data_IF_402722263871
#
_entry.id   IF_402722263871
#
_cell.length_a   1.000
_cell.length_b   1.000
_cell.length_c   1.000
_cell.angle_alpha   90.00
_cell.angle_beta   90.00
_cell.angle_gamma   90.00
#
_symmetry.space_group_name_H-M   'P 1'
#
loop_
_entity.id
_entity.type
_entity.pdbx_description
1 polymer ?
#
# COMPACT_ATOMS: atom_id res chain seq x y z
N UNK A 1 22.38 -27.00 -39.90
CA UNK A 1 24.16 -26.23 -39.87
C UNK A 1 23.59 -24.79 -39.86
N UNK A 2 23.85 -23.98 -38.74
CA UNK A 2 24.10 -22.47 -38.73
C UNK A 2 22.88 -21.92 -38.48
N UNK A 3 22.23 -21.73 -37.35
CA UNK A 3 21.93 -20.72 -36.43
C UNK A 3 22.44 -19.66 -36.51
N UNK A 4 22.69 -18.31 -36.60
CA UNK A 4 23.09 -16.98 -36.56
C UNK A 4 22.11 -15.88 -35.76
N UNK A 5 22.64 -15.80 -34.60
CA UNK A 5 22.29 -15.07 -33.81
C UNK A 5 21.73 -13.35 -34.24
N UNK A 6 20.82 -13.08 -33.64
CA UNK A 6 20.26 -11.16 -33.70
C UNK A 6 20.41 -10.98 -32.11
N UNK A 7 21.77 -10.05 -32.39
CA UNK A 7 22.15 -9.74 -30.92
C UNK A 7 21.36 -8.20 -30.59
N UNK A 8 20.41 -8.23 -29.75
CA UNK A 8 19.50 -7.46 -29.10
C UNK A 8 20.73 -6.37 -28.33
N UNK A 9 20.78 -5.49 -29.17
CA UNK A 9 21.87 -4.61 -28.58
C UNK A 9 21.20 -3.69 -27.86
N UNK A 10 21.14 -4.08 -26.12
CA UNK A 10 19.96 -2.50 -25.44
C UNK A 10 21.28 -1.33 -25.44
N UNK A 11 21.19 -0.48 -26.33
CA UNK A 11 21.44 0.71 -25.98
C UNK A 11 20.98 1.55 -24.49
N UNK A 12 21.96 1.32 -23.46
CA UNK A 12 22.28 2.20 -22.49
C UNK A 12 21.95 3.71 -22.46
N UNK A 13 21.11 4.72 -22.75
CA UNK A 13 21.51 6.35 -23.30
C UNK A 13 21.62 6.47 -21.42
N UNK A 14 23.03 6.38 -20.90
CA UNK A 14 23.82 7.38 -19.83
C UNK A 14 23.76 8.68 -20.19
N UNK A 15 22.45 9.95 -20.01
CA UNK A 15 22.24 10.88 -19.79
C UNK A 15 23.09 11.62 -18.72
N UNK A 16 24.39 11.81 -18.79
CA UNK A 16 24.80 12.48 -17.49
C UNK A 16 24.56 14.42 -17.60
N UNK A 17 23.88 14.49 -16.32
CA UNK A 17 23.72 15.78 -16.00
C UNK A 17 24.80 16.15 -14.99
N UNK A 18 25.90 16.79 -16.10
CA UNK A 18 26.41 17.99 -15.44
C UNK A 18 25.34 19.27 -14.73
N UNK A 19 25.65 19.10 -13.68
CA UNK A 19 24.91 20.43 -13.03
C UNK A 19 26.10 21.83 -12.50
N UNK A 20 26.10 22.75 -13.18
CA UNK A 20 26.10 24.20 -12.39
C UNK A 20 25.99 25.31 -13.59
N UNK A 21 25.12 26.04 -13.24
CA UNK A 21 25.00 27.55 -13.76
C UNK A 21 23.82 28.33 -12.81
N UNK A 22 24.23 28.92 -11.82
CA UNK A 22 24.09 29.87 -11.08
C UNK A 22 23.75 31.18 -11.43
N UNK A 23 22.86 30.83 -12.49
CA UNK A 23 22.46 32.30 -13.36
C UNK A 23 21.86 32.89 -12.58
N UNK A 24 21.73 34.16 -12.15
CA UNK A 24 20.84 35.35 -11.90
C UNK A 24 20.29 35.18 -13.28
N UNK A 25 19.04 34.56 -13.15
CA UNK A 25 18.25 35.25 -14.38
C UNK A 25 17.85 36.39 -14.08
N UNK A 26 18.39 37.52 -15.80
CA UNK A 26 18.00 38.94 -15.76
C UNK A 26 16.23 39.05 -15.50
N UNK A 27 15.75 39.58 -15.06
CA UNK A 27 14.30 39.93 -15.17
C UNK A 27 13.65 40.18 -16.18
N UNK A 28 14.28 41.40 -17.11
CA UNK A 28 13.84 40.57 -18.40
C UNK A 28 13.28 39.57 -18.87
N UNK A 29 14.26 38.71 -18.95
CA UNK A 29 14.09 36.93 -19.07
C UNK A 29 13.09 36.36 -18.79
N UNK A 30 11.89 36.46 -17.38
CA UNK A 30 11.02 36.24 -16.81
C UNK A 30 10.18 36.96 -17.49
N UNK A 31 9.84 38.78 -17.70
CA UNK A 31 8.90 39.04 -18.19
C UNK A 31 8.66 38.13 -19.77
N UNK A 32 9.57 37.97 -20.68
CA UNK A 32 9.54 37.14 -21.58
C UNK A 32 8.97 35.68 -21.61
N UNK A 33 9.39 34.88 -20.35
CA UNK A 33 8.54 33.59 -20.27
C UNK A 33 7.46 33.42 -19.74
N UNK A 34 6.92 34.80 -19.07
CA UNK A 34 5.53 35.17 -18.39
C UNK A 34 4.73 35.12 -19.50
N UNK A 35 5.07 36.17 -20.73
CA UNK A 35 4.42 36.51 -21.51
C UNK A 35 4.07 35.24 -22.57
N UNK A 36 5.21 34.27 -22.78
CA UNK A 36 5.04 33.19 -23.63
C UNK A 36 4.25 31.76 -22.32
N UNK A 37 4.13 31.60 -21.59
CA UNK A 37 3.45 31.04 -21.10
C UNK A 37 2.06 31.45 -20.59
N UNK A 38 1.88 32.57 -20.56
CA UNK A 38 -0.04 33.42 -20.93
C UNK A 38 -0.33 32.79 -21.74
N UNK A 39 0.16 33.05 -23.00
CA UNK A 39 -0.16 32.96 -24.41
C UNK A 39 -0.36 31.76 -25.05
N UNK A 40 0.48 30.65 -23.87
CA UNK A 40 -0.10 29.20 -24.00
C UNK A 40 -0.80 28.62 -23.16
N UNK A 41 -1.41 29.48 -21.94
CA UNK A 41 -2.84 28.96 -21.14
C UNK A 41 -4.11 29.02 -21.37
N UNK A 42 -4.67 27.46 -21.63
CA UNK A 42 -5.65 27.01 -21.89
C UNK A 42 -6.68 26.89 -20.97
N UNK A 43 -7.76 27.64 -19.98
CA UNK A 43 -8.52 27.61 -19.27
C UNK A 43 -9.08 25.96 -19.39
N UNK A 44 -9.29 25.78 -17.64
CA UNK A 44 -10.17 24.34 -17.52
C UNK A 44 -10.70 24.56 -16.64
N UNK A 45 -12.14 23.88 -16.60
CA UNK A 45 -12.92 24.05 -15.71
C UNK A 45 -13.61 22.62 -15.04
N UNK A 46 -13.51 21.28 -13.93
CA UNK A 46 -14.36 20.17 -13.45
C UNK A 46 -15.42 20.68 -12.98
N UNK A 47 -16.47 20.27 -13.88
CA UNK A 47 -17.78 20.24 -13.33
C UNK A 47 -18.77 18.89 -13.50
N UNK A 48 -19.53 18.75 -12.35
CA UNK A 48 -20.68 17.47 -12.35
C UNK A 48 -19.72 16.12 -13.29
N UNK A 49 -18.51 16.00 -12.71
CA UNK A 49 -17.58 15.05 -13.39
C UNK A 49 -16.97 15.53 -15.04
N UNK A 50 -17.45 16.71 -15.67
CA UNK A 50 -16.89 16.45 -16.80
C UNK A 50 -16.08 17.68 -16.68
N UNK A 51 -15.26 17.64 -17.88
CA UNK A 51 -14.05 18.44 -18.13
C UNK A 51 -14.68 19.78 -19.23
N UNK A 52 -14.67 20.69 -19.11
CA UNK A 52 -14.90 21.81 -19.89
C UNK A 52 -14.05 22.82 -19.63
N UNK A 53 -14.02 24.00 -21.20
CA UNK A 53 -12.98 24.59 -21.41
C UNK A 53 -12.25 24.37 -22.46
N UNK A 54 -11.17 25.35 -22.57
CA UNK A 54 -10.03 25.24 -24.05
C UNK A 54 -9.07 23.75 -23.85
N UNK A 55 -8.86 24.01 -22.10
CA UNK A 55 -7.70 23.18 -22.04
C UNK A 55 -8.50 21.51 -21.57
N UNK A 56 -9.76 21.64 -21.92
CA UNK A 56 -10.00 20.28 -21.87
C UNK A 56 -10.29 19.46 -23.10
N UNK A 57 -10.24 20.00 -23.97
CA UNK A 57 -10.23 19.99 -25.78
C UNK A 57 -8.22 19.68 -25.49
N UNK A 58 -7.66 20.12 -25.22
CA UNK A 58 -5.87 19.71 -24.88
C UNK A 58 -5.91 18.39 -24.39
N UNK A 59 -6.39 18.43 -23.07
CA UNK A 59 -6.47 17.04 -21.93
C UNK A 59 -7.23 15.68 -23.28
N UNK A 60 -7.89 15.78 -23.60
CA UNK A 60 -9.25 15.08 -23.88
C UNK A 60 -8.41 14.23 -25.23
N UNK A 61 -7.57 15.32 -26.15
CA UNK A 61 -6.59 15.22 -27.35
C UNK A 61 -5.52 14.42 -26.74
N UNK A 62 -4.41 14.48 -25.93
CA UNK A 62 -3.50 14.37 -25.51
C UNK A 62 -3.87 12.60 -25.14
N UNK A 63 -5.32 12.47 -24.04
CA UNK A 63 -5.33 11.47 -23.45
C UNK A 63 -5.90 10.45 -24.69
N UNK A 64 -6.27 10.79 -25.74
CA UNK A 64 -6.48 10.03 -26.71
C UNK A 64 -5.52 9.44 -27.62
N UNK A 65 -4.55 10.06 -27.71
CA UNK A 65 -3.58 9.94 -28.61
C UNK A 65 -2.03 9.18 -28.17
N UNK A 66 -2.28 9.47 -26.65
CA UNK A 66 -0.82 8.79 -25.95
C UNK A 66 -1.32 7.52 -25.27
N UNK A 67 -0.30 6.49 -25.64
CA UNK A 67 -0.32 5.29 -25.00
C UNK A 67 -0.57 5.34 -23.75
N UNK A 68 0.65 6.59 -23.23
CA UNK A 68 1.08 6.37 -21.49
C UNK A 68 0.43 7.83 -21.36
N UNK A 69 -0.47 8.13 -20.21
CA UNK A 69 -1.02 9.42 -20.38
C UNK A 69 -0.02 9.67 -18.63
N UNK A 70 0.44 10.43 -18.01
CA UNK A 70 1.50 10.64 -16.77
C UNK A 70 0.85 12.20 -16.15
N UNK A 71 0.31 11.76 -14.64
CA UNK A 71 -0.03 12.98 -14.25
C UNK A 71 1.26 13.47 -12.73
N UNK A 72 2.26 14.05 -13.26
CA UNK A 72 2.80 14.51 -12.18
C UNK A 72 2.23 15.81 -11.38
N UNK A 73 1.76 14.94 -10.01
CA UNK A 73 1.17 15.68 -9.16
C UNK A 73 2.12 16.11 -7.92
N UNK A 74 1.71 17.45 -7.46
CA UNK A 74 1.65 18.48 -6.26
C UNK A 74 0.78 17.73 -5.29
N UNK A 75 1.74 17.22 -4.00
CA UNK A 75 0.93 16.50 -3.00
C UNK A 75 -0.44 17.11 -2.47
N UNK A 76 -1.59 16.32 -2.66
CA UNK A 76 -2.57 16.88 -2.16
C UNK A 76 -3.41 17.78 -2.68
N UNK A 77 -3.59 18.11 -4.14
CA UNK A 77 -4.15 18.52 -4.98
C UNK A 77 -5.72 17.87 -5.32
N UNK A 78 -6.60 18.31 -4.55
CA UNK A 78 -8.12 17.45 -4.55
C UNK A 78 -8.38 17.93 -6.07
N UNK A 79 -8.34 18.39 -6.47
CA UNK A 79 -8.50 19.37 -8.04
C UNK A 79 -8.33 17.96 -9.13
N UNK A 80 -7.03 17.57 -8.82
CA UNK A 80 -6.60 16.63 -9.83
C UNK A 80 -7.32 15.27 -9.97
N UNK A 81 -7.89 14.60 -8.44
CA UNK A 81 -9.04 13.85 -8.28
C UNK A 81 -10.01 13.98 -9.26
N UNK A 82 -10.63 14.88 -9.60
CA UNK A 82 -11.83 15.43 -10.02
C UNK A 82 -11.50 15.24 -11.98
N UNK A 83 -10.26 15.61 -12.30
CA UNK A 83 -9.69 15.96 -13.40
C UNK A 83 -9.58 14.91 -13.94
N UNK A 84 -8.33 13.65 -13.25
CA UNK A 84 -8.55 12.09 -13.69
C UNK A 84 -9.34 11.32 -13.65
N UNK A 85 -10.53 11.75 -13.08
CA UNK A 85 -11.84 11.05 -12.95
C UNK A 85 -12.68 11.19 -14.30
N UNK A 86 -12.77 12.69 -14.45
CA UNK A 86 -13.36 12.93 -15.84
C UNK A 86 -12.71 12.78 -16.94
N UNK A 87 -11.26 12.57 -17.15
CA UNK A 87 -10.46 12.16 -18.31
C UNK A 87 -10.77 10.67 -18.40
N UNK A 88 -10.75 10.51 -17.78
CA UNK A 88 -11.26 8.67 -18.23
C UNK A 88 -12.59 7.88 -17.09
N UNK A 89 -13.66 9.12 -17.38
CA UNK A 89 -15.16 8.99 -17.43
C UNK A 89 -15.57 7.03 -17.99
N UNK A 90 -14.62 7.53 -19.15
CA UNK A 90 -15.28 5.79 -20.73
C UNK A 90 -14.15 5.34 -20.54
N UNK A 91 -12.89 5.13 -19.64
CA UNK A 91 -12.36 3.76 -18.89
C UNK A 91 -12.72 2.91 -19.01
N UNK A 92 -12.23 1.73 -19.55
CA UNK A 92 -12.47 0.27 -18.99
C UNK A 92 -12.61 0.15 -17.07
N UNK A 93 -13.43 -0.72 -17.33
CA UNK A 93 -13.82 -1.32 -15.61
C UNK A 93 -12.68 -0.83 -15.04
N UNK A 94 -11.43 -1.98 -15.20
CA UNK A 94 -10.04 -2.26 -14.59
C UNK A 94 -9.59 -0.88 -14.39
N UNK A 95 -9.30 -0.12 -15.31
CA UNK A 95 -9.02 0.87 -15.39
C UNK A 95 -10.04 2.37 -14.31
N UNK A 96 -10.94 2.43 -14.21
CA UNK A 96 -11.49 3.03 -12.95
C UNK A 96 -11.14 2.67 -11.63
N UNK A 97 -11.48 0.88 -12.11
CA UNK A 97 -10.78 0.68 -10.21
C UNK A 97 -9.49 1.19 -9.89
N UNK A 98 -8.50 1.25 -10.98
CA UNK A 98 -6.83 1.77 -10.32
C UNK A 98 -7.26 3.29 -9.92
N UNK A 99 -7.94 3.87 -10.92
CA UNK A 99 -8.05 5.44 -10.51
C UNK A 99 -8.80 5.25 -8.84
N UNK A 100 -10.03 4.76 -8.54
CA UNK A 100 -10.52 4.74 -7.37
C UNK A 100 -9.97 4.60 -6.52
N UNK A 101 -8.40 3.31 -6.43
CA UNK A 101 -7.84 3.50 -5.53
C UNK A 101 -7.07 4.12 -5.29
N UNK A 102 -6.34 5.11 -6.44
CA UNK A 102 -5.43 6.12 -6.32
C UNK A 102 -5.84 7.47 -5.39
N UNK A 103 -7.16 7.92 -5.60
CA UNK A 103 -7.99 8.32 -4.78
C UNK A 103 -8.44 8.39 -3.70
N UNK A 104 -8.50 7.06 -3.20
CA UNK A 104 -8.48 6.25 -2.06
C UNK A 104 -7.69 6.51 -1.42
N UNK A 105 -6.45 6.30 -1.54
CA UNK A 105 -4.87 6.33 -1.16
C UNK A 105 -4.61 7.93 -0.45
N UNK A 106 -4.96 9.10 -2.10
CA UNK A 106 -4.74 10.26 -2.09
C UNK A 106 -5.37 10.81 -0.31
N UNK A 107 -6.98 10.18 -0.26
CA UNK A 107 -7.88 10.53 0.81
C UNK A 107 -7.13 10.30 2.15
N UNK A 108 -6.66 8.69 2.06
CA UNK A 108 -6.13 8.12 3.25
C UNK A 108 -4.88 8.85 3.85
N UNK A 109 -4.28 9.38 2.87
CA UNK A 109 -2.64 9.75 3.26
C UNK A 109 -2.91 11.45 3.38
N UNK A 110 -3.86 11.93 3.20
CA UNK A 110 -3.95 13.67 3.09
C UNK A 110 -4.78 13.55 5.30
N UNK A 111 -5.48 12.77 5.21
CA UNK A 111 -6.37 12.56 6.26
C UNK A 111 -5.44 12.16 7.63
N UNK A 112 -3.96 11.15 7.11
CA UNK A 112 -3.30 11.14 8.02
C UNK A 112 -1.85 11.94 8.03
N UNK A 113 -1.87 13.09 7.01
CA UNK A 113 -0.74 14.23 7.31
C UNK A 113 -1.85 15.22 8.03
N UNK A 114 -2.70 15.64 8.34
CA UNK A 114 -3.42 16.27 8.90
C UNK A 114 -3.97 15.92 10.23
N UNK A 115 -3.85 14.63 10.76
CA UNK A 115 -3.88 14.36 12.07
C UNK A 115 -2.08 14.36 12.41
N UNK A 116 -1.23 14.23 11.92
CA UNK A 116 0.17 14.73 11.97
C UNK A 116 0.33 16.35 12.77
N UNK A 117 -0.31 16.82 12.20
CA UNK A 117 -1.02 18.15 12.37
C UNK A 117 -1.55 18.91 13.91
N UNK A 118 -2.23 17.60 14.41
CA UNK A 118 -3.56 17.59 15.09
C UNK A 118 -4.59 17.99 15.24
N UNK A 119 -5.04 17.87 13.65
CA UNK A 119 -6.58 17.19 13.51
C UNK A 119 -7.01 16.42 13.83
N UNK A 120 -8.03 15.97 13.66
CA UNK A 120 -8.76 14.63 14.78
C UNK A 120 -9.23 14.03 13.57
N UNK A 121 -8.18 13.73 11.89
CA UNK A 121 -8.26 13.08 11.02
C UNK A 121 -7.39 11.27 10.98
N UNK A 122 -6.78 11.24 12.08
CA UNK A 122 -6.32 10.08 12.29
C UNK A 122 -7.22 8.88 12.11
N UNK A 123 -8.32 8.85 12.89
CA UNK A 123 -9.06 7.61 13.07
C UNK A 123 -9.67 7.84 11.16
N UNK A 124 -9.98 8.41 11.11
CA UNK A 124 -11.19 8.53 9.37
C UNK A 124 -9.42 7.85 8.39
N UNK A 125 -8.62 8.22 8.47
CA UNK A 125 -7.47 7.84 8.09
C UNK A 125 -7.37 6.11 8.22
N UNK A 126 -7.21 5.54 9.28
CA UNK A 126 -7.15 4.30 9.68
C UNK A 126 -8.61 3.32 9.34
N UNK A 127 -9.59 3.94 9.49
CA UNK A 127 -11.10 3.60 8.79
C UNK A 127 -11.20 2.92 7.47
N UNK A 128 -10.47 3.86 6.50
CA UNK A 128 -10.63 4.12 5.23
C UNK A 128 -10.03 3.36 4.70
N UNK A 129 -8.60 3.28 5.15
CA UNK A 129 -7.12 2.43 4.83
C UNK A 129 -8.18 0.74 5.40
N UNK A 130 -8.56 0.35 6.39
CA UNK A 130 -9.02 -1.14 6.71
C UNK A 130 -9.93 -1.67 5.77
N UNK A 131 -10.93 -0.03 5.48
CA UNK A 131 -12.35 -0.58 4.60
C UNK A 131 -11.77 -0.79 3.55
N UNK A 132 -10.80 0.16 2.58
CA UNK A 132 -10.16 -0.39 1.12
C UNK A 132 -9.74 -2.07 1.34
N UNK A 133 -9.13 -2.38 2.41
CA UNK A 133 -8.40 -3.74 2.55
C UNK A 133 -9.24 -4.53 2.05
N UNK A 134 -10.80 -4.42 2.77
CA UNK A 134 -11.56 -5.17 3.40
C UNK A 134 -12.48 -5.21 2.10
N UNK A 135 -12.61 -4.67 1.36
CA UNK A 135 -13.50 -4.06 0.49
C UNK A 135 -12.80 -4.91 -1.17
N UNK A 136 -11.31 -4.72 -1.03
CA UNK A 136 -10.57 -5.30 -2.29
C UNK A 136 -10.57 -6.88 -1.74
N UNK A 137 -10.71 -7.08 -0.60
CA UNK A 137 -10.40 -9.09 -0.72
C UNK A 137 -12.05 -9.17 -0.71
N UNK A 138 -13.26 -8.50 -0.83
CA UNK A 138 -14.34 -9.34 -0.77
C UNK A 138 -14.44 -9.11 -2.34
N UNK A 139 -14.23 -7.98 -3.21
CA UNK A 139 -14.41 -8.09 -4.85
C UNK A 139 -13.49 -9.59 -5.30
N UNK A 140 -11.81 -9.69 -4.96
CA UNK A 140 -11.53 -10.68 -4.98
C UNK A 140 -12.14 -12.20 -5.25
N UNK A 141 -12.46 -12.03 -3.43
CA UNK A 141 -12.74 -13.44 -3.27
C UNK A 141 -14.26 -14.10 -3.80
N UNK A 142 -14.89 -12.77 -4.19
CA UNK A 142 -16.09 -13.28 -4.92
C UNK A 142 -15.99 -13.57 -6.48
N UNK A 143 -15.07 -12.93 -6.81
CA UNK A 143 -14.39 -12.81 -8.51
C UNK A 143 -13.87 -14.69 -8.57
N UNK A 144 -13.00 -15.03 -7.40
CA UNK A 144 -12.59 -15.88 -7.04
C UNK A 144 -13.71 -17.76 -7.12
N UNK A 145 -14.73 -16.98 -6.50
CA UNK A 145 -15.96 -17.92 -6.41
C UNK A 145 -16.41 -17.98 -7.38
N UNK A 146 -16.66 -16.84 -8.99
CA UNK A 146 -17.10 -17.12 -9.86
C UNK A 146 -16.91 -17.92 -10.87
N UNK A 147 -15.24 -18.39 -10.56
CA UNK A 147 -14.63 -19.18 -11.28
C UNK A 147 -15.03 -21.05 -10.79
N UNK A 148 -15.66 -21.26 -10.24
CA UNK A 148 -16.29 -22.24 -9.86
C UNK A 148 -16.07 -22.80 -8.80
N UNK A 149 -15.16 -22.08 -7.48
CA UNK A 149 -14.97 -22.82 -6.14
C UNK A 149 -15.54 -22.02 -5.52
N UNK A 150 -16.53 -22.99 -4.67
CA UNK A 150 -17.13 -21.30 -4.00
C UNK A 150 -16.45 -21.36 -2.99
N UNK A 151 -15.57 -22.37 -2.23
CA UNK A 151 -14.69 -21.81 -0.82
C UNK A 151 -13.22 -21.84 -0.98
N UNK A 152 -12.23 -20.55 -1.72
CA UNK A 152 -11.36 -20.10 -2.43
C UNK A 152 -10.35 -20.23 -1.33
N UNK A 153 -9.36 -21.13 -1.22
CA UNK A 153 -8.27 -20.69 -0.36
C UNK A 153 -7.58 -19.53 -0.36
N UNK A 154 -7.38 -18.92 0.78
CA UNK A 154 -7.06 -17.56 0.60
C UNK A 154 -5.31 -17.27 1.62
N UNK A 155 -4.23 -16.95 0.86
CA UNK A 155 -3.25 -16.94 1.49
C UNK A 155 -3.14 -15.15 1.93
N UNK A 156 -2.76 -14.27 2.85
CA UNK A 156 -3.14 -12.92 2.78
C UNK A 156 -1.62 -12.37 3.35
N UNK A 157 -0.71 -11.58 2.74
CA UNK A 157 0.34 -10.98 3.56
C UNK A 157 0.07 -9.56 3.86
N UNK A 158 0.23 -9.34 4.55
CA UNK A 158 0.04 -7.17 5.75
C UNK A 158 0.99 -7.50 6.46
N UNK A 159 1.39 -6.40 6.86
CA UNK A 159 2.02 -5.84 7.70
C UNK A 159 1.06 -6.11 9.29
N UNK A 160 1.96 -6.61 10.47
CA UNK A 160 1.18 -6.94 11.58
C UNK A 160 -0.03 -6.23 11.50
N UNK A 161 -0.33 -4.82 11.99
CA UNK A 161 -1.49 -3.70 12.23
C UNK A 161 -2.53 -4.06 11.56
N UNK A 162 -2.33 -4.78 10.32
CA UNK A 162 -3.69 -5.30 9.23
C UNK A 162 -3.94 -6.42 9.56
N UNK A 163 -3.20 -7.45 10.13
CA UNK A 163 -3.68 -8.87 10.39
C UNK A 163 -3.66 -9.31 10.94
N UNK A 164 -3.98 -8.88 12.17
CA UNK A 164 -4.26 -9.34 13.74
C UNK A 164 -5.65 -9.36 14.12
N UNK A 165 -5.90 -9.89 14.78
CA UNK A 165 -7.75 -10.18 15.16
C UNK A 165 -8.43 -8.71 16.07
N UNK A 166 -9.04 -8.84 16.13
CA UNK A 166 -9.83 -7.59 16.99
C UNK A 166 -9.29 -6.03 16.65
N UNK A 167 -9.55 -5.11 17.33
CA UNK A 167 -9.27 -3.65 17.31
C UNK A 167 -7.81 -3.97 17.45
N UNK A 168 -7.00 -3.30 16.81
CA UNK A 168 -5.52 -2.97 17.44
C UNK A 168 -4.92 -1.29 16.62
N UNK A 169 -3.85 -0.95 16.93
CA UNK A 169 -3.17 0.20 16.88
C UNK A 169 -3.64 1.61 16.62
N UNK A 170 -4.41 0.88 15.16
CA UNK A 170 -5.56 2.13 14.58
C UNK A 170 -6.55 2.53 15.20
N UNK A 171 -6.72 1.77 16.12
CA UNK A 171 -7.92 2.07 16.74
C UNK A 171 -9.38 1.88 15.86
N UNK A 172 -9.63 0.72 15.34
CA UNK A 172 -10.42 0.31 14.18
C UNK A 172 -10.15 -1.50 14.05
N UNK A 173 -11.31 -2.07 13.95
CA UNK A 173 -11.24 -3.07 13.58
C UNK A 173 -10.22 -3.33 12.52
N UNK A 174 -9.59 -4.30 12.72
CA UNK A 174 -8.50 -4.55 11.41
C UNK A 174 -9.07 -5.51 10.45
N UNK A 175 -8.34 -5.46 8.99
CA UNK A 175 -9.01 -6.57 8.01
C UNK A 175 -7.99 -7.74 8.30
N UNK A 176 -7.40 -8.09 9.22
CA UNK A 176 -7.41 -9.85 10.47
C UNK A 176 -8.66 -10.10 10.90
N UNK A 177 -8.90 -9.26 11.51
CA UNK A 177 -10.40 -9.28 12.46
C UNK A 177 -11.39 -9.43 11.53
N UNK A 178 -11.79 -8.76 10.37
CA UNK A 178 -12.58 -8.81 9.31
C UNK A 178 -12.50 -10.75 8.83
N UNK A 179 -11.64 -10.93 8.76
CA UNK A 179 -11.19 -12.11 7.44
C UNK A 179 -11.72 -13.38 8.89
N UNK A 180 -11.36 -13.65 9.80
CA UNK A 180 -11.43 -14.35 11.28
C UNK A 180 -12.74 -14.72 11.38
N UNK A 181 -13.56 -13.06 11.16
CA UNK A 181 -15.15 -13.25 11.67
C UNK A 181 -15.96 -13.54 10.60
N UNK A 182 -15.01 -13.34 9.34
CA UNK A 182 -15.91 -13.37 8.14
C UNK A 182 -15.96 -15.31 7.88
N UNK A 183 -14.62 -15.86 8.18
CA UNK A 183 -14.33 -17.29 8.31
C UNK A 183 -15.26 -17.98 8.94
N UNK A 184 -15.70 -17.59 10.41
CA UNK A 184 -16.02 -18.16 11.43
C UNK A 184 -17.61 -18.43 11.17
N UNK A 185 -17.81 -17.16 10.67
CA UNK A 185 -19.29 -16.84 9.90
C UNK A 185 -20.15 -17.70 8.66
N UNK A 186 -18.95 -18.25 7.84
CA UNK A 186 -19.45 -19.01 7.09
C UNK A 186 -18.62 -20.42 7.26
N UNK A 187 -18.37 -20.83 8.47
CA UNK A 187 -18.20 -22.32 8.45
C UNK A 187 -16.92 -22.82 8.11
N UNK A 188 -15.84 -21.48 8.15
CA UNK A 188 -14.74 -21.80 7.77
C UNK A 188 -13.30 -21.41 8.34
N UNK A 189 -12.46 -21.62 8.70
CA UNK A 189 -11.29 -21.29 9.45
C UNK A 189 -10.45 -20.46 9.10
N UNK A 190 -9.38 -19.89 9.85
CA UNK A 190 -8.56 -18.39 9.80
C UNK A 190 -7.19 -18.91 10.56
N UNK A 191 -6.26 -18.96 10.18
CA UNK A 191 -4.86 -18.90 10.66
C UNK A 191 -4.12 -17.58 10.71
N UNK A 192 -3.86 -17.46 11.76
CA UNK A 192 -2.97 -15.73 11.87
C UNK A 192 -1.81 -16.57 12.27
N UNK A 193 -0.47 -16.02 11.45
CA UNK A 193 0.69 -16.28 11.34
C UNK A 193 1.91 -14.73 11.79
N UNK A 194 2.01 -14.88 12.89
CA UNK A 194 3.03 -13.54 13.09
C UNK A 194 4.19 -13.78 13.08
N UNK A 195 4.57 -12.60 11.60
CA UNK A 195 6.26 -12.50 11.85
C UNK A 195 7.07 -11.83 12.61
N UNK A 196 8.16 -12.45 13.63
CA UNK A 196 9.04 -11.32 14.19
C UNK A 196 10.17 -11.63 13.68
N UNK A 197 11.71 -10.88 13.65
CA UNK A 197 12.62 -10.92 13.34
C UNK A 197 13.60 -10.44 14.73
N UNK A 198 13.95 -11.26 14.92
CA UNK A 198 14.96 -11.47 16.50
C UNK A 198 16.41 -11.48 16.36
N UNK A 199 17.18 -10.46 17.12
CA UNK A 199 18.35 -10.10 16.70
C UNK A 199 18.95 -9.84 15.37
N UNK A 200 18.71 -8.97 15.00
CA UNK A 200 18.74 -8.06 14.16
C UNK A 200 19.29 -6.52 14.11
N UNK A 201 20.44 -6.03 13.67
CA UNK A 201 21.10 -4.86 13.70
C UNK A 201 20.02 -3.45 13.10
N UNK A 202 18.79 -3.76 12.93
CA UNK A 202 17.75 -3.21 12.81
C UNK A 202 16.93 -2.54 13.87
N UNK A 203 16.85 -1.44 14.66
CA UNK A 203 16.19 -0.73 15.81
C UNK A 203 14.46 -1.34 15.85
N UNK A 204 14.03 -0.85 14.65
CA UNK A 204 12.26 -0.82 13.85
C UNK A 204 11.82 -2.83 14.61
N UNK A 205 13.00 -3.48 14.74
CA UNK A 205 12.42 -4.95 14.78
C UNK A 205 12.28 -5.31 16.15
N UNK A 206 11.73 -6.23 16.69
CA UNK A 206 11.23 -7.33 17.57
C UNK A 206 12.62 -7.68 18.05
N UNK A 207 13.69 -6.91 18.99
CA UNK A 207 14.44 -7.69 18.86
C UNK A 207 15.10 -8.01 20.41
N UNK A 208 13.74 -7.59 21.25
CA UNK A 208 13.49 -7.99 22.66
C UNK A 208 12.55 -9.04 23.24
N UNK A 209 11.79 -9.11 24.45
CA UNK A 209 10.51 -9.28 24.73
C UNK A 209 10.76 -11.70 24.37
N UNK A 210 9.67 -12.19 25.27
CA UNK A 210 9.44 -13.46 25.02
C UNK A 210 9.71 -14.00 23.92
N UNK A 211 9.72 -13.64 22.82
CA UNK A 211 9.83 -14.52 21.67
C UNK A 211 11.45 -14.47 21.06
N UNK A 212 12.05 -13.40 21.55
CA UNK A 212 13.26 -13.27 21.66
C UNK A 212 14.27 -14.15 22.07
N UNK A 213 13.87 -14.55 23.49
CA UNK A 213 14.53 -15.22 24.65
C UNK A 213 14.16 -16.64 24.50
N UNK A 214 13.24 -17.22 23.46
CA UNK A 214 13.27 -18.31 23.60
C UNK A 214 13.63 -19.34 22.15
N UNK A 215 13.68 -18.29 21.26
CA UNK A 215 14.77 -18.96 20.17
C UNK A 215 15.91 -18.32 20.13
N UNK A 216 16.60 -19.68 19.72
CA UNK A 216 18.25 -19.41 19.63
C UNK A 216 18.19 -18.44 18.39
N UNK A 217 20.10 -17.81 18.53
CA UNK A 217 20.33 -17.64 17.20
C UNK A 217 20.47 -18.33 16.24
N UNK A 218 20.31 -17.70 14.94
CA UNK A 218 20.25 -18.28 13.83
C UNK A 218 18.96 -19.79 13.74
N UNK A 219 18.08 -19.84 14.69
CA UNK A 219 17.36 -20.54 14.25
C UNK A 219 15.68 -19.70 13.76
N UNK A 220 15.08 -20.37 12.86
CA UNK A 220 13.70 -19.90 12.53
C UNK A 220 12.77 -21.08 12.82
N UNK A 221 11.97 -20.50 13.66
CA UNK A 221 10.86 -21.58 14.31
C UNK A 221 9.49 -20.69 14.65
N UNK A 222 8.45 -21.72 14.66
CA UNK A 222 7.23 -21.56 14.78
C UNK A 222 6.74 -21.71 16.12
N UNK A 223 6.07 -20.78 16.80
CA UNK A 223 5.46 -20.69 18.22
C UNK A 223 4.20 -20.97 18.39
N UNK A 224 3.79 -21.58 18.42
CA UNK A 224 1.99 -21.84 18.86
C UNK A 224 1.47 -21.32 19.94
N UNK A 225 0.47 -20.69 19.68
CA UNK A 225 0.27 -19.87 20.55
C UNK A 225 -1.31 -20.17 21.04
N UNK A 226 -2.30 -21.44 20.32
CA UNK A 226 -3.16 -22.03 20.71
C UNK A 226 -3.01 -22.34 22.25
N UNK A 227 -1.99 -23.56 22.66
CA UNK A 227 -1.79 -23.48 23.78
C UNK A 227 -1.79 -23.47 24.57
N UNK A 228 -1.25 -22.13 24.61
CA UNK A 228 -1.37 -20.96 25.64
C UNK A 228 -2.15 -20.16 26.08
N UNK A 229 -3.11 -20.23 24.95
CA UNK A 229 -4.78 -19.40 25.60
C UNK A 229 -5.51 -19.87 26.48
N UNK A 230 -5.71 -20.74 26.86
CA UNK A 230 -5.91 -21.38 27.73
C UNK A 230 -5.99 -20.85 29.13
N UNK A 231 -4.13 -20.78 30.00
CA UNK A 231 -3.07 -20.78 30.63
C UNK A 231 -3.71 -19.49 30.83
N UNK A 232 -3.44 -18.40 29.37
CA UNK A 232 -3.18 -16.73 29.43
C UNK A 232 -4.93 -16.39 29.93
N UNK A 233 -5.73 -16.85 29.77
CA UNK A 233 -7.24 -16.19 29.85
C UNK A 233 -7.27 -16.37 31.21
N UNK A 234 -6.64 -17.76 31.76
CA UNK A 234 -6.63 -17.68 33.51
C UNK A 234 -5.74 -17.07 34.39
N UNK A 235 -4.81 -16.07 33.62
CA UNK A 235 -4.04 -15.65 34.24
C UNK A 235 -3.02 -16.57 34.95
N UNK A 236 -2.80 -17.40 34.37
CA UNK A 236 -1.86 -18.73 35.09
C UNK A 236 -0.04 -19.06 34.51
N UNK A 237 -0.24 -17.74 33.43
CA UNK A 237 0.73 -17.27 33.01
C UNK A 237 1.92 -16.19 33.89
N UNK A 238 2.88 -17.00 34.60
CA UNK A 238 3.88 -15.59 35.44
C UNK A 238 4.73 -15.03 34.78
N UNK A 239 4.59 -13.64 34.97
CA UNK A 239 5.61 -13.17 33.92
C UNK A 239 5.05 -12.40 32.54
N UNK A 240 3.62 -12.98 32.19
CA UNK A 240 2.84 -12.28 30.72
C UNK A 240 2.25 -11.02 31.03
N UNK A 241 3.45 -9.67 30.06
CA UNK A 241 2.43 -9.07 30.12
C UNK A 241 1.16 -8.72 29.60
N UNK A 242 0.36 -7.87 29.56
CA UNK A 242 -0.83 -7.30 28.61
C UNK A 242 -0.92 -6.99 27.49
N UNK A 243 0.65 -6.62 27.21
CA UNK A 243 0.75 -6.60 25.71
C UNK A 243 1.07 -7.89 24.66
N UNK A 244 1.33 -8.51 25.34
CA UNK A 244 1.95 -10.40 24.97
C UNK A 244 0.97 -11.00 24.88
N UNK A 245 0.13 -10.91 26.25
CA UNK A 245 -1.39 -11.45 26.48
C UNK A 245 -2.27 -11.25 25.23
N UNK A 246 -2.71 -9.61 24.85
CA UNK A 246 -3.00 -9.53 23.90
C UNK A 246 -2.73 -10.39 22.21
N UNK A 247 -1.03 -10.07 22.04
CA UNK A 247 -0.62 -10.86 21.29
C UNK A 247 -1.27 -12.50 20.89
N UNK A 248 -0.98 -13.03 21.93
CA UNK A 248 -1.83 -14.89 22.07
C UNK A 248 -2.68 -14.82 21.52
N UNK A 249 -3.69 -13.67 21.84
CA UNK A 249 -5.45 -13.70 21.49
C UNK A 249 -5.26 -13.20 20.08
N UNK A 250 -4.58 -12.68 19.51
CA UNK A 250 -4.32 -11.59 18.22
C UNK A 250 -4.03 -13.07 16.91
N UNK A 251 -3.18 -13.09 17.45
CA UNK A 251 -2.23 -14.84 16.32
C UNK A 251 -2.74 -16.02 16.94
N UNK A 252 -2.62 -17.39 15.46
CA UNK A 252 -2.11 -18.34 15.80
C UNK A 252 -1.02 -18.77 16.25
N UNK A 253 -0.12 -18.39 15.89
CA UNK A 253 1.47 -18.65 15.89
C UNK A 253 2.37 -17.29 15.65
N UNK A 254 3.46 -17.53 16.07
CA UNK A 254 4.46 -16.65 15.81
C UNK A 254 5.45 -17.03 14.95
N UNK A 255 6.16 -16.85 13.59
CA UNK A 255 7.36 -16.84 12.88
C UNK A 255 8.00 -16.38 13.61
N UNK A 256 9.25 -16.97 14.01
CA UNK A 256 10.12 -16.40 14.78
C UNK A 256 11.61 -16.37 13.63
N UNK A 257 12.35 -15.69 12.85
CA UNK A 257 13.36 -15.72 12.14
C UNK A 257 14.42 -14.72 13.32
N UNK A 258 15.15 -15.60 13.50
CA UNK A 258 16.63 -14.90 14.52
C UNK A 258 17.70 -14.91 13.42
N UNK A 259 18.18 -13.53 13.42
CA UNK A 259 19.45 -13.33 12.42
C UNK A 259 19.00 -12.74 11.43
N UNK A 260 17.72 -12.60 11.13
CA UNK A 260 16.62 -12.31 9.81
C UNK A 260 17.67 -11.09 9.36
N UNK A 261 17.88 -11.04 7.81
CA UNK A 261 18.56 -9.81 7.19
C UNK A 261 16.59 -8.73 6.05
N UNK A 262 17.27 -7.72 6.14
CA UNK A 262 16.10 -6.73 5.56
C UNK A 262 16.42 -7.23 3.94
N UNK A 263 15.22 -7.44 3.39
CA UNK A 263 14.92 -8.18 1.92
C UNK A 263 15.97 -6.60 0.80
N UNK A 264 17.01 -7.12 0.21
CA UNK A 264 17.52 -6.18 -1.11
C UNK A 264 16.91 -6.45 -2.16
N UNK A 265 16.74 -5.81 -2.96
CA UNK A 265 15.57 -5.39 -4.36
C UNK A 265 16.25 -6.76 -5.09
N UNK A 266 17.15 -7.09 -5.04
CA UNK A 266 18.43 -8.28 -5.97
C UNK A 266 17.44 -9.36 -6.12
N UNK A 267 17.23 -9.75 -4.68
CA UNK A 267 16.30 -11.28 -4.60
C UNK A 267 14.87 -11.33 -5.61
N UNK A 268 14.15 -10.24 -5.55
CA UNK A 268 12.59 -10.00 -6.09
C UNK A 268 13.09 -10.40 -7.57
N UNK A 269 13.85 -10.14 -8.29
CA UNK A 269 14.26 -10.58 -10.36
C UNK A 269 14.34 -12.01 -10.19
N UNK A 270 14.64 -12.53 -9.12
CA UNK A 270 14.53 -14.29 -9.45
C UNK A 270 13.41 -14.98 -9.31
N UNK A 271 12.36 -14.34 -8.85
CA UNK A 271 11.40 -14.51 -9.07
C UNK A 271 10.45 -15.02 -9.88
N UNK A 272 10.44 -14.53 -11.38
CA UNK A 272 9.83 -13.90 -12.59
C UNK A 272 10.20 -15.49 -13.38
#
# INVERSE_FOLDING_TARGET
MNTVLARCAFRALVLLWLAAGSGVRPAAAQEALTELLSAQMHPLSVEQGALSGDGAAVLLEAAANAQFFLIAEEHNVGELNAIAQALFADAPAEARVLIGALMRTTRIYYAWAEGRRGRPTGYFSSADRELSMKRRFMERYQAARATGDPRPRVLVKAGHWHAFRGIYRAAVPTFGNFLSEFAISNGMESFVLSTYVTDSQEDWRNTSGPLASVVPEGVTAVVDFRPLRGLARQNAIDGLDDAFKATLFRADAALVISGGRTGASTVADSAR
#
